data_IF_342432098496
#
_entry.id   IF_342432098496
#
_cell.length_a   1.000
_cell.length_b   1.000
_cell.length_c   1.000
_cell.angle_alpha   90.00
_cell.angle_beta   90.00
_cell.angle_gamma   90.00
#
_symmetry.space_group_name_H-M   'P 1'
#
loop_
_entity.id
_entity.type
_entity.pdbx_description
1 polymer ?
#
# COMPACT_ATOMS: atom_id res chain seq x y z
N UNK A 1 6.44 -16.10 -2.37
CA UNK A 1 7.39 -15.29 -2.75
C UNK A 1 7.51 -14.27 -2.44
N UNK A 2 9.05 -13.81 -2.07
CA UNK A 2 9.59 -12.94 -1.22
C UNK A 2 9.44 -11.51 -2.67
N UNK A 3 8.45 -10.92 -2.19
CA UNK A 3 8.17 -9.45 -2.36
C UNK A 3 8.65 -8.09 -1.89
N UNK A 4 9.56 -7.78 -1.05
CA UNK A 4 10.18 -7.30 -0.92
C UNK A 4 11.27 -7.71 0.24
N UNK A 5 12.56 -6.94 0.78
CA UNK A 5 13.66 -6.87 1.15
C UNK A 5 14.28 -5.53 1.82
N UNK A 6 13.78 -5.08 3.18
CA UNK A 6 14.76 -3.70 3.37
C UNK A 6 16.05 -4.66 3.80
N UNK A 7 15.97 -5.69 4.97
CA UNK A 7 16.92 -6.31 5.47
C UNK A 7 16.75 -8.13 5.22
N UNK A 8 18.04 -8.67 5.98
CA UNK A 8 17.97 -9.80 6.44
C UNK A 8 17.03 -10.15 7.43
N UNK A 9 16.56 -9.19 8.17
CA UNK A 9 15.88 -8.85 9.72
C UNK A 9 14.57 -8.68 9.19
N UNK A 10 14.38 -7.89 8.52
CA UNK A 10 12.88 -7.14 7.88
C UNK A 10 12.65 -8.01 6.17
N UNK A 11 12.30 -8.36 5.75
CA UNK A 11 11.61 -8.97 4.63
C UNK A 11 9.98 -9.27 4.01
N UNK A 12 9.38 -9.11 3.22
CA UNK A 12 8.20 -9.59 3.19
C UNK A 12 7.98 -10.65 1.87
N UNK A 13 6.82 -11.04 2.13
CA UNK A 13 6.21 -12.71 1.94
C UNK A 13 4.98 -12.42 1.13
N UNK A 14 4.34 -12.67 -0.05
CA UNK A 14 3.57 -13.21 -0.28
C UNK A 14 3.57 -14.32 -0.28
N UNK A 15 2.22 -15.11 0.20
CA UNK A 15 1.70 -16.70 -0.25
C UNK A 15 1.41 -17.02 -1.45
N UNK A 16 1.80 -18.19 -2.00
CA UNK A 16 0.95 -18.80 -2.93
C UNK A 16 -0.44 -18.64 -3.24
N UNK A 17 -1.38 -19.32 -2.17
CA UNK A 17 -2.52 -19.25 -1.96
C UNK A 17 -3.03 -17.98 -1.90
N UNK A 18 -2.51 -17.00 -1.51
CA UNK A 18 -3.28 -15.39 -1.56
C UNK A 18 -3.30 -14.73 -2.34
N UNK A 19 -2.35 -14.99 -3.88
CA UNK A 19 -2.09 -14.26 -5.17
C UNK A 19 -3.42 -14.44 -5.72
N UNK A 20 -4.26 -15.42 -5.93
CA UNK A 20 -5.50 -14.62 -6.59
C UNK A 20 -6.36 -13.71 -5.57
N UNK A 21 -6.49 -13.82 -4.73
CA UNK A 21 -7.03 -12.87 -3.43
C UNK A 21 -6.17 -11.15 -4.19
N UNK A 22 -5.25 -10.90 -3.93
CA UNK A 22 -4.42 -9.96 -4.15
C UNK A 22 -4.65 -9.67 -5.52
N UNK A 23 -4.53 -10.56 -6.36
CA UNK A 23 -5.00 -9.78 -7.55
C UNK A 23 -6.31 -9.44 -7.43
N UNK A 24 -7.26 -9.85 -7.52
CA UNK A 24 -8.69 -9.47 -7.42
C UNK A 24 -8.82 -8.00 -6.28
N UNK A 25 -8.18 -7.93 -5.27
CA UNK A 25 -7.94 -6.51 -4.77
C UNK A 25 -7.12 -5.52 -5.83
N UNK A 26 -6.28 -5.78 -6.07
CA UNK A 26 -5.80 -5.12 -7.14
C UNK A 26 -5.95 -4.55 -8.05
N UNK A 27 -7.13 -5.36 -9.27
CA UNK A 27 -7.87 -5.14 -9.97
C UNK A 27 -9.18 -4.27 -9.57
N UNK A 28 -9.90 -4.35 -8.50
CA UNK A 28 -10.61 -3.66 -7.89
C UNK A 28 -10.31 -1.90 -7.55
N UNK A 29 -9.33 -2.14 -6.97
CA UNK A 29 -9.15 -0.51 -6.63
C UNK A 29 -8.49 0.25 -8.04
N UNK A 30 -7.65 -0.25 -9.12
CA UNK A 30 -7.72 0.52 -10.11
C UNK A 30 -8.76 0.33 -11.27
N UNK A 31 -9.59 -0.47 -11.52
CA UNK A 31 -10.93 -0.14 -11.72
C UNK A 31 -11.40 0.46 -11.22
N UNK A 32 -11.52 1.17 -10.16
CA UNK A 32 -12.79 2.05 -8.63
C UNK A 32 -12.79 3.07 -9.49
N UNK A 33 -12.26 3.59 -10.29
CA UNK A 33 -11.38 5.11 -10.55
C UNK A 33 -11.33 6.05 -9.32
N UNK A 34 -12.02 7.42 -9.40
CA UNK A 34 -10.92 8.22 -8.06
C UNK A 34 -11.59 7.95 -6.81
N UNK A 35 -10.70 7.78 -5.91
CA UNK A 35 -11.00 7.91 -4.30
C UNK A 35 -11.24 8.59 -3.98
N UNK A 36 -12.50 9.23 -3.12
CA UNK A 36 -12.78 10.24 -2.51
C UNK A 36 -11.72 10.42 -0.98
N UNK A 37 -11.29 12.28 -0.66
CA UNK A 37 -10.00 12.04 -0.19
C UNK A 37 -10.80 11.55 1.36
N UNK A 38 -9.86 11.02 2.12
CA UNK A 38 -10.25 10.93 3.85
C UNK A 38 -10.18 11.79 4.68
N UNK A 39 -11.25 12.51 5.32
CA UNK A 39 -10.86 13.71 5.78
C UNK A 39 -10.08 12.94 7.78
N UNK A 40 -10.33 11.79 8.47
CA UNK A 40 -9.95 11.83 9.61
C UNK A 40 -8.61 11.32 9.42
N UNK A 41 -7.62 10.84 8.87
CA UNK A 41 -6.44 9.71 8.49
C UNK A 41 -5.96 10.39 10.34
N UNK A 42 -5.53 9.08 10.81
CA UNK A 42 -4.45 8.82 12.38
C UNK A 42 -3.13 8.01 11.47
N UNK A 43 -2.32 8.23 12.63
CA UNK A 43 -1.42 6.44 11.87
C UNK A 43 -1.61 5.41 12.17
N UNK A 44 -1.44 4.66 11.59
CA UNK A 44 -1.76 3.51 11.55
C UNK A 44 -3.69 3.27 11.13
N UNK A 45 -4.34 4.10 10.30
CA UNK A 45 -5.56 4.27 9.74
C UNK A 45 -4.90 3.01 8.36
N UNK A 46 -5.45 2.47 7.85
CA UNK A 46 -5.33 1.60 6.78
C UNK A 46 -6.54 2.37 5.50
N UNK A 47 -5.59 2.90 4.26
CA UNK A 47 -6.54 3.25 3.15
C UNK A 47 -5.61 3.07 1.64
N UNK A 48 -5.98 3.52 0.79
CA UNK A 48 -5.90 3.41 -0.48
C UNK A 48 -4.88 4.64 -0.32
N UNK A 49 -3.87 4.02 -1.13
CA UNK A 49 -2.93 5.34 -1.73
C UNK A 49 -2.55 4.99 -3.32
N UNK A 50 -2.35 6.45 -3.95
CA UNK A 50 -1.89 6.13 -5.54
C UNK A 50 -0.28 6.44 -5.42
N UNK A 51 0.26 5.47 -5.78
CA UNK A 51 2.17 5.15 -5.67
C UNK A 51 1.97 5.97 -7.21
N UNK A 52 2.66 7.20 -7.33
CA UNK A 52 3.43 7.84 -8.44
C UNK A 52 4.18 7.33 -9.55
N UNK A 53 4.88 6.34 -9.05
CA UNK A 53 6.06 5.45 -10.03
C UNK A 53 5.48 4.44 -10.89
N UNK A 54 4.33 3.70 -11.07
CA UNK A 54 3.65 2.49 -11.66
C UNK A 54 1.84 3.60 -12.15
N UNK A 55 1.83 4.37 -11.52
CA UNK A 55 0.46 4.92 -11.70
C UNK A 55 -0.96 4.02 -11.02
N UNK A 56 -0.56 3.28 -9.96
CA UNK A 56 -1.51 2.12 -9.58
C UNK A 56 -2.12 2.55 -8.38
N UNK A 57 -3.28 2.39 -7.81
CA UNK A 57 -3.87 2.20 -6.13
C UNK A 57 -3.44 0.83 -5.50
N UNK A 58 -2.61 1.32 -4.10
CA UNK A 58 -2.76 0.18 -3.03
C UNK A 58 -3.33 0.30 -1.87
N UNK A 59 -3.39 -0.69 -0.98
CA UNK A 59 -4.28 -0.70 -0.08
C UNK A 59 -2.41 -0.21 0.87
N UNK A 60 -2.28 0.58 1.88
CA UNK A 60 -1.75 1.13 2.99
C UNK A 60 -1.92 1.41 4.16
N UNK A 61 -1.24 1.76 4.72
CA UNK A 61 -0.97 1.83 6.13
C UNK A 61 -0.35 3.31 6.46
N UNK A 62 -0.86 4.11 7.08
CA UNK A 62 0.04 5.25 7.20
C UNK A 62 0.73 5.39 8.54
N UNK A 63 1.74 5.70 8.49
CA UNK A 63 3.04 5.23 9.40
C UNK A 63 3.47 6.66 10.36
N UNK A 64 3.45 7.80 8.96
CA UNK A 64 3.78 9.53 9.40
C UNK A 64 2.92 10.42 8.82
N UNK A 65 2.75 11.56 9.12
CA UNK A 65 2.48 12.60 8.58
C UNK A 65 3.41 13.28 8.42
N UNK A 66 3.78 14.01 7.10
CA UNK A 66 4.78 15.17 6.57
C UNK A 66 4.56 16.42 6.46
N UNK A 67 5.16 17.07 6.29
CA UNK A 67 5.07 18.44 6.07
C UNK A 67 3.95 18.97 4.70
N UNK A 68 4.35 18.01 3.75
CA UNK A 68 3.64 17.42 2.08
C UNK A 68 3.68 15.92 2.46
N UNK A 69 2.61 15.42 2.24
CA UNK A 69 1.85 14.06 2.19
C UNK A 69 2.14 13.06 3.35
N UNK A 70 2.24 11.69 3.16
CA UNK A 70 2.24 11.05 4.11
C UNK A 70 3.41 10.03 4.08
N UNK A 71 4.09 9.62 4.84
CA UNK A 71 4.58 8.25 4.97
C UNK A 71 3.68 6.83 5.28
N UNK A 72 3.84 6.09 4.08
CA UNK A 72 2.81 4.73 4.10
C UNK A 72 3.62 3.64 3.79
N UNK A 73 3.23 3.12 4.20
CA UNK A 73 3.77 0.92 4.03
C UNK A 73 2.38 0.70 3.09
N UNK A 74 2.90 0.17 1.75
CA UNK A 74 1.90 -0.28 1.02
C UNK A 74 1.69 -2.06 1.71
N UNK A 75 0.68 -2.47 2.39
CA UNK A 75 0.52 -3.63 3.43
C UNK A 75 0.57 -4.70 2.53
N UNK A 76 0.34 -4.91 1.00
CA UNK A 76 -0.20 -6.00 0.11
C UNK A 76 2.03 -6.40 0.17
N UNK A 77 2.83 -6.11 -0.01
CA UNK A 77 3.91 -5.65 -0.09
C UNK A 77 5.12 -5.17 0.61
N UNK A 78 4.79 -5.04 1.62
CA UNK A 78 5.46 -4.50 2.49
C UNK A 78 6.57 -2.84 2.56
N UNK A 79 6.84 -2.68 1.32
CA UNK A 79 7.60 -1.54 1.24
C UNK A 79 6.83 -0.22 1.11
N UNK A 80 7.76 0.44 1.78
CA UNK A 80 7.38 2.47 2.36
C UNK A 80 7.97 2.78 1.35
N UNK A 81 7.25 4.11 1.22
CA UNK A 81 7.34 5.42 0.56
C UNK A 81 6.58 6.27 0.99
N UNK A 82 6.56 7.38 0.44
CA UNK A 82 6.04 8.64 0.32
C UNK A 82 5.09 8.80 -0.44
N UNK A 83 3.97 9.35 -0.06
CA UNK A 83 2.71 9.46 -1.29
C UNK A 83 2.18 10.71 -0.70
#
# INVERSE_FOLDING_TARGET
KICFVNSLEEFYVQLDDSLTDLDKVTERLNNGGEFEPIGDLRVGSICTAFWSEDEKWYRCKILEFCDVGYHVQFIDYGNKAKC
#
